data_IF_755279865342
#
_entry.id   IF_755279865342
#
_cell.length_a   1.000
_cell.length_b   1.000
_cell.length_c   1.000
_cell.angle_alpha   90.00
_cell.angle_beta   90.00
_cell.angle_gamma   90.00
#
_symmetry.space_group_name_H-M   'P 1'
#
loop_
_entity.id
_entity.type
_entity.pdbx_description
1 polymer ?
#
# COMPACT_ATOMS: atom_id res chain seq x y z
N UNK A 1 -2.79 -9.31 12.91
CA UNK A 1 -1.20 -9.14 11.82
C UNK A 1 -0.45 -10.24 12.20
N UNK A 2 0.02 -11.60 11.35
CA UNK A 2 1.09 -11.81 12.05
C UNK A 2 3.00 -11.87 11.69
N UNK A 3 2.50 -11.20 10.57
CA UNK A 3 4.00 -10.79 9.81
C UNK A 3 4.38 -9.49 10.97
N UNK A 4 6.03 -9.33 10.66
CA UNK A 4 6.62 -7.91 11.14
C UNK A 4 8.16 -7.83 10.14
N UNK A 5 8.14 -6.51 9.39
CA UNK A 5 9.21 -6.36 8.93
C UNK A 5 10.70 -5.33 9.71
N UNK A 6 11.88 -6.34 10.09
CA UNK A 6 12.85 -6.46 10.70
C UNK A 6 13.67 -5.44 9.75
N UNK A 7 13.86 -4.14 10.06
CA UNK A 7 14.57 -2.89 8.97
C UNK A 7 15.97 -2.91 9.35
N UNK A 8 17.50 -3.29 8.06
CA UNK A 8 18.50 -3.03 8.69
C UNK A 8 18.96 -1.99 7.90
N UNK A 9 19.75 -0.73 8.73
CA UNK A 9 20.83 0.24 8.00
C UNK A 9 21.96 -0.46 7.88
N UNK A 10 23.18 0.42 7.16
CA UNK A 10 24.56 0.06 7.18
C UNK A 10 24.56 -0.36 8.44
N UNK A 11 24.15 0.57 9.31
CA UNK A 11 24.89 0.70 10.65
C UNK A 11 24.27 0.33 11.59
N UNK A 12 23.21 -0.78 11.44
CA UNK A 12 22.72 -2.22 12.48
C UNK A 12 23.26 -2.70 12.56
N UNK A 13 24.07 -3.27 13.91
CA UNK A 13 24.99 -4.42 14.01
C UNK A 13 23.85 -5.81 13.75
N UNK A 14 24.82 -6.44 13.58
CA UNK A 14 24.60 -7.98 14.08
C UNK A 14 23.74 -8.12 14.81
N UNK A 15 24.05 -8.03 16.27
CA UNK A 15 23.86 -8.19 18.00
C UNK A 15 22.02 -7.44 17.77
N UNK A 16 21.93 -6.35 17.24
CA UNK A 16 20.68 -5.38 17.32
C UNK A 16 20.15 -6.12 16.51
N UNK A 17 20.32 -6.87 15.82
CA UNK A 17 19.21 -7.74 14.02
C UNK A 17 19.00 -8.78 14.91
N UNK A 18 20.24 -9.23 15.25
CA UNK A 18 19.42 -11.00 15.97
C UNK A 18 19.03 -10.70 17.37
N UNK A 19 18.66 -9.94 17.81
CA UNK A 19 17.78 -9.79 19.07
C UNK A 19 16.51 -9.00 19.00
N UNK A 20 16.81 -8.26 17.57
CA UNK A 20 14.95 -7.91 16.91
C UNK A 20 14.63 -9.25 16.62
N UNK A 21 15.39 -10.05 15.77
CA UNK A 21 14.52 -11.17 15.18
C UNK A 21 14.07 -12.37 16.12
N UNK A 22 15.28 -12.54 16.84
CA UNK A 22 14.34 -13.09 18.39
C UNK A 22 13.40 -12.59 19.25
N UNK A 23 12.98 -11.22 19.58
CA UNK A 23 12.58 -10.63 20.25
C UNK A 23 10.88 -11.10 19.63
N UNK A 24 11.28 -10.51 18.32
CA UNK A 24 9.95 -11.38 17.20
C UNK A 24 8.91 -12.58 17.49
N UNK A 25 10.35 -13.51 17.61
CA UNK A 25 10.00 -14.66 17.65
C UNK A 25 8.87 -14.67 19.15
N UNK A 26 9.27 -14.41 20.48
CA UNK A 26 8.92 -14.58 21.52
C UNK A 26 7.23 -13.99 21.40
N UNK A 27 6.78 -12.52 20.87
CA UNK A 27 5.48 -12.29 20.85
C UNK A 27 5.14 -12.66 19.56
N UNK A 28 5.55 -13.97 18.80
CA UNK A 28 4.46 -15.08 17.88
C UNK A 28 4.75 -14.17 16.59
N UNK A 29 5.29 -13.32 16.12
CA UNK A 29 5.18 -12.46 15.07
C UNK A 29 6.26 -13.66 13.64
N UNK A 30 6.00 -13.40 12.85
CA UNK A 30 6.81 -13.77 12.01
C UNK A 30 8.08 -12.79 11.22
N UNK A 31 8.77 -12.66 11.50
CA UNK A 31 9.78 -11.64 11.31
C UNK A 31 10.68 -12.22 9.83
N UNK A 32 10.69 -10.94 8.85
CA UNK A 32 10.94 -11.09 7.34
C UNK A 32 12.24 -9.59 7.87
N UNK A 33 13.33 -9.88 7.19
CA UNK A 33 14.31 -8.87 6.73
C UNK A 33 14.18 -8.26 5.41
N UNK A 34 14.52 -7.19 5.62
CA UNK A 34 14.62 -6.17 4.90
C UNK A 34 15.33 -5.30 4.96
N UNK A 35 16.00 -4.18 3.70
CA UNK A 35 16.73 -3.51 3.97
C UNK A 35 16.37 -2.08 4.35
N UNK A 36 16.64 -0.99 4.50
CA UNK A 36 16.38 0.66 4.50
C UNK A 36 16.02 1.25 3.83
N UNK A 37 14.87 0.26 2.55
CA UNK A 37 14.42 0.90 1.34
C UNK A 37 12.95 1.53 1.50
N UNK A 38 12.61 2.57 0.92
CA UNK A 38 11.47 3.44 0.55
C UNK A 38 10.43 2.16 0.76
N UNK A 39 9.39 2.38 1.75
CA UNK A 39 8.55 1.31 1.46
C UNK A 39 8.68 -0.08 2.10
N UNK A 40 9.81 -0.53 2.16
CA UNK A 40 10.54 -2.07 2.95
C UNK A 40 9.72 -3.31 1.46
N UNK A 41 9.31 -3.92 2.32
CA UNK A 41 8.93 -4.90 1.16
C UNK A 41 7.12 -5.15 1.27
N UNK A 42 6.60 -5.14 1.94
CA UNK A 42 4.95 -5.28 1.66
C UNK A 42 4.56 -3.88 0.90
N UNK A 43 5.12 -2.63 1.47
CA UNK A 43 4.41 -1.43 1.18
C UNK A 43 5.02 -0.95 -0.49
N UNK A 44 6.69 -1.33 -0.68
CA UNK A 44 7.19 -1.06 -1.61
C UNK A 44 6.49 -2.17 -2.90
N UNK A 45 5.73 -3.07 -2.89
CA UNK A 45 5.15 -4.17 -3.80
C UNK A 45 3.52 -3.62 -3.97
N UNK A 46 3.07 -3.20 -2.85
CA UNK A 46 1.33 -3.56 -2.63
C UNK A 46 1.13 -1.87 -3.07
N UNK A 47 1.55 -0.44 -2.59
CA UNK A 47 1.54 0.63 -3.23
C UNK A 47 1.75 1.04 -4.37
N UNK A 48 2.38 0.31 -5.29
CA UNK A 48 2.27 0.83 -6.86
C UNK A 48 1.50 -0.47 -7.52
N UNK A 49 0.90 -1.69 -6.79
CA UNK A 49 0.07 -2.10 -7.52
C UNK A 49 -1.52 -1.32 -7.36
N UNK A 50 -1.87 -0.95 -6.31
CA UNK A 50 -2.69 -0.05 -5.78
C UNK A 50 -2.90 1.15 -6.36
N UNK A 51 -1.46 1.79 -7.26
CA UNK A 51 -1.54 2.78 -7.84
C UNK A 51 -1.84 2.77 -9.18
N UNK A 52 -1.23 1.55 -9.60
CA UNK A 52 -1.84 1.06 -11.38
C UNK A 52 -2.69 0.48 -11.37
N UNK A 53 -3.78 -0.09 -10.51
CA UNK A 53 -5.10 -0.21 -10.31
C UNK A 53 -5.90 1.18 -10.52
N UNK A 54 -5.78 1.92 -9.76
CA UNK A 54 -6.00 3.07 -9.62
C UNK A 54 -5.96 3.84 -11.15
N UNK A 55 -4.86 3.84 -11.74
CA UNK A 55 -4.07 4.56 -13.00
C UNK A 55 -5.08 3.53 -14.38
N UNK A 56 -5.29 2.53 -14.00
CA UNK A 56 -6.25 1.32 -15.34
C UNK A 56 -7.77 2.28 -15.05
N UNK A 57 -8.21 2.17 -13.55
CA UNK A 57 -9.30 2.65 -13.64
C UNK A 57 -9.31 4.69 -14.21
N UNK A 58 -8.99 5.08 -13.87
CA UNK A 58 -8.42 6.54 -14.82
C UNK A 58 -8.26 6.53 -16.24
N UNK A 59 -8.13 5.47 -17.45
CA UNK A 59 -7.63 5.20 -18.56
C UNK A 59 -9.27 4.80 -19.40
N UNK A 60 -10.26 4.20 -18.22
CA UNK A 60 -11.73 3.97 -18.43
C UNK A 60 -11.38 2.28 -19.00
N UNK A 61 -10.22 1.68 -18.78
CA UNK A 61 -10.21 -0.01 -19.53
C UNK A 61 -11.00 -0.66 -18.95
N UNK A 62 -11.09 -0.50 -17.68
CA UNK A 62 -12.46 -1.53 -16.81
C UNK A 62 -12.75 -0.42 -15.27
N UNK A 63 -14.34 -1.20 -14.76
CA UNK A 63 -14.58 -0.59 -13.72
C UNK A 63 -13.87 -1.13 -12.59
N UNK A 64 -14.29 -0.09 -11.58
CA UNK A 64 -13.46 -0.51 -9.95
C UNK A 64 -13.94 -1.80 -9.47
N UNK A 65 -14.97 -1.88 -9.95
CA UNK A 65 -16.04 -3.68 -9.29
C UNK A 65 -15.16 -4.32 -10.55
N UNK A 66 -14.86 -4.27 -11.76
CA UNK A 66 -13.99 -5.79 -12.56
C UNK A 66 -12.83 -5.96 -12.26
N UNK A 67 -12.30 -4.58 -11.81
CA UNK A 67 -11.00 -4.83 -11.35
C UNK A 67 -10.47 -5.57 -10.13
N UNK A 68 -11.83 -5.21 -9.37
CA UNK A 68 -11.67 -5.97 -7.86
C UNK A 68 -12.14 -6.93 -8.11
N UNK A 69 -12.76 -7.80 -8.85
CA UNK A 69 -13.23 -9.15 -9.10
C UNK A 69 -12.17 -9.91 -9.85
N UNK A 70 -11.69 -9.54 -10.82
CA UNK A 70 -10.37 -9.90 -11.67
C UNK A 70 -9.49 -10.07 -10.49
N UNK A 71 -8.91 -9.41 -9.67
CA UNK A 71 -7.94 -9.68 -9.10
C UNK A 71 -8.08 -10.75 -7.72
N UNK A 72 -9.31 -10.63 -7.31
CA UNK A 72 -9.85 -11.81 -6.10
C UNK A 72 -9.86 -12.88 -6.91
N UNK A 73 -10.60 -13.08 -8.05
CA UNK A 73 -10.92 -14.79 -9.04
C UNK A 73 -9.64 -15.14 -9.57
N UNK A 74 -8.82 -14.18 -10.03
CA UNK A 74 -7.98 -14.22 -10.92
C UNK A 74 -6.35 -14.51 -10.62
N UNK A 75 -5.98 -13.46 -9.54
CA UNK A 75 -4.61 -13.87 -8.66
C UNK A 75 -4.99 -13.92 -7.33
N UNK A 76 -6.42 -14.26 -6.56
CA UNK A 76 -6.63 -15.16 -5.38
C UNK A 76 -6.72 -13.97 -4.78
N UNK A 77 -6.49 -12.66 -4.73
CA UNK A 77 -6.66 -11.76 -3.54
C UNK A 77 -7.76 -11.72 -2.26
N UNK A 78 -7.65 -12.10 -1.26
CA UNK A 78 -8.53 -11.72 -0.55
C UNK A 78 -9.32 -10.48 -0.39
N UNK A 79 -9.13 -9.30 -1.04
CA UNK A 79 -9.57 -8.10 -1.58
C UNK A 79 -8.98 -7.55 -2.44
N UNK A 80 -10.12 -7.23 -3.17
CA UNK A 80 -9.68 -5.84 -4.56
C UNK A 80 -8.56 -5.07 -4.07
N UNK A 81 -7.79 -4.86 -5.51
CA UNK A 81 -7.23 -3.61 -5.09
C UNK A 81 -7.66 -2.28 -4.68
N UNK A 82 -8.80 -2.10 -5.55
CA UNK A 82 -9.74 -1.10 -5.28
C UNK A 82 -10.15 -0.42 -3.87
N UNK A 83 -10.73 -1.77 -3.61
CA UNK A 83 -11.20 -2.47 -2.22
C UNK A 83 -9.84 -2.12 -1.38
N UNK A 84 -9.24 -2.64 -1.17
CA UNK A 84 -7.87 -2.31 -0.64
C UNK A 84 -7.18 -0.98 -0.24
N UNK A 85 -7.64 -0.25 -1.46
CA UNK A 85 -7.40 1.13 -1.43
C UNK A 85 -8.27 2.09 -0.60
N UNK A 86 -9.46 1.98 -0.52
CA UNK A 86 -10.15 2.15 0.59
C UNK A 86 -9.98 2.32 2.38
N UNK A 87 -9.74 0.92 2.13
CA UNK A 87 -9.35 -0.06 3.58
C UNK A 87 -8.52 0.58 3.70
N UNK A 88 -7.18 1.07 3.09
CA UNK A 88 -5.90 1.66 3.88
C UNK A 88 -6.23 3.30 3.91
N UNK A 89 -7.26 3.37 3.24
CA UNK A 89 -7.14 5.15 2.84
C UNK A 89 -6.47 5.56 2.02
N UNK A 90 -6.85 6.42 1.06
CA UNK A 90 -6.30 7.54 0.15
C UNK A 90 -5.67 8.55 0.55
N UNK A 91 -5.87 9.25 1.65
CA UNK A 91 -4.60 9.80 2.18
C UNK A 91 -3.57 9.28 2.29
N UNK A 92 -3.56 8.21 2.77
CA UNK A 92 -2.64 6.99 3.40
C UNK A 92 -1.82 6.64 2.03
N UNK A 93 -2.06 6.32 1.02
CA UNK A 93 -1.80 5.77 -0.22
C UNK A 93 -1.12 7.19 -1.18
N UNK A 94 -2.11 8.15 -1.10
CA UNK A 94 -1.48 9.11 -1.78
C UNK A 94 -0.32 10.08 -1.29
N UNK A 95 -0.19 9.89 0.14
CA UNK A 95 0.63 10.92 0.38
C UNK A 95 2.23 10.03 0.82
N UNK A 96 1.61 8.20 0.63
CA UNK A 96 3.31 7.77 0.19
C UNK A 96 3.77 7.73 -1.31
N UNK A 97 2.76 8.07 -2.19
CA UNK A 97 3.22 8.09 -3.66
C UNK A 97 3.97 9.68 -4.18
N UNK A 98 3.27 10.36 -3.05
CA UNK A 98 4.10 11.75 -3.61
C UNK A 98 5.33 11.45 -2.44
N UNK A 99 5.31 11.78 -1.72
CA UNK A 99 6.76 11.19 -0.53
C UNK A 99 8.11 10.63 -1.55
N UNK A 100 7.76 9.17 -2.44
CA UNK A 100 8.06 8.96 -3.31
C UNK A 100 8.64 9.33 -4.41
N UNK A 101 7.69 10.38 -5.19
CA UNK A 101 7.75 11.11 -6.21
C UNK A 101 8.43 11.95 -6.23
N UNK A 102 8.37 12.72 -4.70
CA UNK A 102 9.46 13.77 -4.44
C UNK A 102 11.41 13.14 -4.44
N UNK A 103 11.24 11.92 -3.95
CA UNK A 103 12.17 11.55 -3.83
C UNK A 103 12.91 10.75 -4.89
N UNK A 104 12.08 10.72 -6.18
CA UNK A 104 12.75 9.70 -7.21
C UNK A 104 11.31 10.30 -8.15
N UNK A 105 11.95 11.22 -8.81
CA UNK A 105 11.09 11.82 -9.70
C UNK A 105 10.80 11.27 -10.52
N UNK A 106 12.06 10.78 -11.64
CA UNK A 106 11.89 9.92 -12.78
C UNK A 106 11.26 8.38 -12.90
N UNK A 107 10.99 8.20 -11.57
CA UNK A 107 10.26 6.76 -11.45
C UNK A 107 8.77 6.97 -11.94
N UNK A 108 8.20 5.88 -12.79
CA UNK A 108 7.23 6.21 -13.57
C UNK A 108 6.23 5.69 -12.20
N UNK A 109 6.25 4.82 -11.70
CA UNK A 109 5.50 3.74 -10.82
C UNK A 109 5.15 5.14 -9.88
N UNK A 110 6.14 5.69 -9.28
CA UNK A 110 5.34 6.99 -8.33
C UNK A 110 4.63 8.13 -8.81
N UNK A 111 4.14 8.47 -10.08
CA UNK A 111 3.51 9.46 -10.40
C UNK A 111 2.40 9.42 -9.73
N UNK A 112 2.16 11.02 -9.72
CA UNK A 112 1.35 11.12 -8.27
C UNK A 112 -0.20 10.62 -9.15
N UNK A 113 -1.14 10.69 -8.81
CA UNK A 113 -2.91 9.69 -8.83
C UNK A 113 -3.84 10.88 -9.29
N UNK A 114 -4.04 11.97 -9.53
CA UNK A 114 -4.93 12.75 -9.62
C UNK A 114 -6.36 12.13 -9.24
N UNK A 115 -6.47 11.32 -9.22
CA UNK A 115 -8.14 10.58 -9.11
C UNK A 115 -7.71 10.69 -7.10
N UNK A 116 -6.67 9.86 -6.78
CA UNK A 116 -6.55 10.22 -5.35
C UNK A 116 -6.44 11.42 -4.87
N UNK A 117 -5.73 11.93 -5.24
CA UNK A 117 -5.61 13.50 -4.82
C UNK A 117 -7.07 14.61 -5.02
N UNK A 118 -7.98 14.11 -5.73
CA UNK A 118 -9.28 14.44 -5.52
C UNK A 118 -10.29 13.99 -4.46
N UNK A 119 -10.32 12.76 -4.08
CA UNK A 119 -10.78 12.11 -3.26
C UNK A 119 -10.62 12.14 -1.67
N UNK A 120 -9.05 12.56 -1.95
CA UNK A 120 -8.17 13.25 -0.37
C UNK A 120 -8.70 14.63 -0.04
N UNK A 121 -9.24 15.62 -1.36
CA UNK A 121 -9.45 16.90 -1.52
C UNK A 121 -10.77 16.58 -0.90
N UNK A 122 -11.44 16.05 -1.45
CA UNK A 122 -13.08 15.93 -0.98
C UNK A 122 -13.07 14.76 0.35
N UNK A 123 -12.40 14.64 1.04
CA UNK A 123 -12.45 13.71 2.17
C UNK A 123 -13.22 12.43 1.76
N UNK A 124 -13.17 11.78 0.65
CA UNK A 124 -13.56 10.70 0.34
C UNK A 124 -12.68 9.71 0.75
N UNK A 125 -11.98 9.05 1.74
CA UNK A 125 -10.90 8.56 2.39
C UNK A 125 -11.26 7.27 2.47
N UNK A 126 -12.03 6.27 1.57
CA UNK A 126 -12.45 4.82 1.74
C UNK A 126 -12.97 4.69 3.15
N UNK A 127 -13.30 3.81 3.72
CA UNK A 127 -13.89 3.12 5.08
C UNK A 127 -13.88 4.18 5.96
N UNK A 128 -12.84 4.47 6.11
CA UNK A 128 -12.92 5.31 7.78
C UNK A 128 -14.03 6.80 7.70
N UNK A 129 -14.31 7.23 6.19
CA UNK A 129 -14.98 8.46 6.38
C UNK A 129 -16.34 7.84 5.51
N UNK A 130 -16.18 6.38 5.44
CA UNK A 130 -17.73 5.74 5.09
C UNK A 130 -17.60 6.02 3.33
N UNK A 131 -16.98 6.73 2.70
CA UNK A 131 -17.21 6.94 1.29
C UNK A 131 -15.51 6.60 0.66
N UNK A 132 -15.14 6.33 -0.44
CA UNK A 132 -13.90 6.69 -1.05
C UNK A 132 -14.24 6.24 -2.64
N UNK A 133 -13.76 5.02 -3.38
CA UNK A 133 -14.03 4.75 -4.98
C UNK A 133 -15.91 3.84 -4.27
N UNK A 134 -15.81 2.90 -2.95
CA UNK A 134 -17.14 2.51 -3.08
C UNK A 134 -17.50 3.62 -1.71
N UNK A 135 -19.23 3.89 -1.79
CA UNK A 135 -19.98 3.88 -0.81
C UNK A 135 -20.28 2.59 0.02
N UNK A 136 -19.92 2.96 1.73
CA UNK A 136 -19.98 1.95 3.04
C UNK A 136 -20.62 2.79 4.12
N UNK A 137 -22.06 4.18 3.91
CA UNK A 137 -22.60 4.53 4.34
C UNK A 137 -23.58 3.56 4.35
N UNK A 138 -24.31 3.30 5.64
CA UNK A 138 -25.75 2.41 5.66
C UNK A 138 -27.05 3.46 5.19
#
# INVERSE_FOLDING_TARGET
MKLLEVIRTPQTSDETYETLMAWAKTIGKTAITCKDTPGFVVNRLLVPLLAESVRMLERGDASARDIDIAMKLGAGHPMGPIELADYVGHDTTNSIINGWHEKFPENPLFNPLPTLQKLVDEKKLGVKTGEGFYNYKK
#
